data_IF_042293173926
#
_entry.id   IF_042293173926
#
_cell.length_a   1.000
_cell.length_b   1.000
_cell.length_c   1.000
_cell.angle_alpha   90.00
_cell.angle_beta   90.00
_cell.angle_gamma   90.00
#
_symmetry.space_group_name_H-M   'P 1'
#
loop_
_entity.id
_entity.type
_entity.pdbx_description
1 polymer ?
#
# COMPACT_ATOMS: atom_id res chain seq x y z
N UNK A 1 11.12 -10.50 -13.97
CA UNK A 1 9.29 -10.50 -14.51
C UNK A 1 8.90 -10.57 -12.90
N UNK A 2 9.58 -11.01 -11.86
CA UNK A 2 8.27 -11.30 -10.79
C UNK A 2 8.24 -10.08 -9.84
N UNK A 3 9.18 -9.09 -10.30
CA UNK A 3 9.39 -7.94 -10.16
C UNK A 3 8.17 -6.98 -10.28
N UNK A 4 7.53 -6.72 -11.24
CA UNK A 4 6.24 -6.22 -11.70
C UNK A 4 5.00 -6.60 -11.33
N UNK A 5 4.26 -6.23 -11.10
CA UNK A 5 2.80 -6.98 -9.91
C UNK A 5 1.95 -6.81 -11.27
N UNK A 6 1.19 -8.00 -11.05
CA UNK A 6 -0.42 -8.52 -11.91
C UNK A 6 -1.24 -7.54 -12.10
N UNK A 7 -1.41 -6.12 -12.99
CA UNK A 7 -3.11 -5.77 -13.10
C UNK A 7 -3.84 -6.68 -12.92
N UNK A 8 -4.02 -7.94 -13.28
CA UNK A 8 -5.38 -9.10 -13.23
C UNK A 8 -5.12 -8.77 -11.65
N UNK A 9 -4.51 -8.82 -10.60
CA UNK A 9 -5.06 -8.67 -9.34
C UNK A 9 -5.29 -7.87 -8.55
N UNK A 10 -6.06 -6.72 -9.48
CA UNK A 10 -6.64 -5.17 -8.70
C UNK A 10 -7.91 -5.67 -9.76
N UNK A 11 -8.81 -6.70 -8.57
CA UNK A 11 -10.30 -6.93 -8.75
C UNK A 11 -11.24 -6.92 -7.58
N UNK A 12 -12.55 -6.98 -7.66
CA UNK A 12 -13.58 -7.62 -6.37
C UNK A 12 -12.54 -8.69 -5.92
N UNK A 13 -12.07 -8.40 -4.57
CA UNK A 13 -12.01 -9.86 -3.71
C UNK A 13 -10.10 -9.84 -3.94
N UNK A 14 -9.62 -9.14 -4.99
CA UNK A 14 -8.23 -9.64 -4.76
C UNK A 14 -7.87 -7.86 -3.92
N UNK A 15 -6.36 -7.49 -5.14
CA UNK A 15 -5.77 -6.20 -4.14
C UNK A 15 -6.55 -4.92 -4.28
N UNK A 16 -6.48 -4.33 -3.43
CA UNK A 16 -7.17 -3.19 -3.02
C UNK A 16 -6.23 -2.07 -3.97
N UNK A 17 -6.79 -1.15 -4.88
CA UNK A 17 -5.63 0.05 -5.06
C UNK A 17 -5.42 0.98 -4.22
N UNK A 18 -4.63 1.71 -4.31
CA UNK A 18 -3.82 2.63 -3.47
C UNK A 18 -2.72 3.43 -4.24
N UNK A 19 -3.42 4.35 -3.92
CA UNK A 19 -2.14 5.75 -4.73
C UNK A 19 -1.42 5.97 -3.77
N UNK A 20 -0.52 6.87 -4.31
CA UNK A 20 0.65 7.99 -3.01
C UNK A 20 -0.48 9.33 -2.74
N UNK A 21 -0.11 9.44 -1.43
CA UNK A 21 -0.94 10.22 -0.65
C UNK A 21 -2.59 10.11 -0.28
N UNK A 22 -2.90 8.86 -0.48
CA UNK A 22 -4.30 8.00 -0.23
C UNK A 22 -3.97 8.10 1.62
N UNK A 23 -5.15 7.86 2.28
CA UNK A 23 -5.25 8.34 3.78
C UNK A 23 -5.89 6.91 3.75
N UNK A 24 -5.06 5.90 4.38
CA UNK A 24 -5.97 4.72 5.52
C UNK A 24 -6.26 5.34 6.64
N UNK A 25 -7.71 4.74 6.84
CA UNK A 25 -8.27 4.93 8.53
C UNK A 25 -7.89 5.96 9.36
N UNK A 26 -7.70 6.91 8.40
CA UNK A 26 -7.91 8.26 8.50
C UNK A 26 -6.30 8.80 9.53
N UNK A 27 -5.39 7.83 9.47
CA UNK A 27 -4.41 7.88 10.53
C UNK A 27 -3.07 8.12 9.36
N UNK A 28 -2.70 7.15 8.14
CA UNK A 28 -1.87 6.57 8.19
C UNK A 28 -1.62 7.15 6.34
N UNK A 29 -0.89 8.41 5.88
CA UNK A 29 -0.42 9.12 4.95
C UNK A 29 0.47 7.71 4.01
N UNK A 30 0.01 7.80 2.70
CA UNK A 30 0.50 6.78 1.95
C UNK A 30 1.51 7.58 1.30
N UNK A 31 3.41 7.15 1.40
CA UNK A 31 4.19 7.97 0.92
C UNK A 31 5.17 6.96 -0.12
N UNK A 32 4.65 5.57 -0.22
CA UNK A 32 6.02 5.40 -1.19
C UNK A 32 5.15 3.53 -1.40
N UNK A 33 5.23 3.09 -2.27
CA UNK A 33 5.10 1.14 -2.71
C UNK A 33 6.39 0.91 -2.13
N UNK A 34 6.61 -0.11 -1.40
CA UNK A 34 7.55 -1.00 -0.54
C UNK A 34 7.59 -2.29 -1.33
N UNK A 35 6.77 -3.09 -1.84
CA UNK A 35 6.56 -4.08 -2.84
C UNK A 35 5.31 -4.29 -2.96
N UNK A 36 5.01 -5.84 -3.69
CA UNK A 36 3.88 -6.73 -3.25
C UNK A 36 4.36 -8.38 -3.54
N UNK A 37 3.60 -8.97 -2.91
CA UNK A 37 3.45 -9.95 -2.82
C UNK A 37 2.61 -11.00 -3.24
N UNK A 38 2.07 -12.28 -2.83
CA UNK A 38 1.21 -13.16 -3.95
C UNK A 38 -0.34 -12.60 -3.06
N UNK A 39 -0.70 -11.99 -2.13
CA UNK A 39 -1.56 -12.02 -1.68
C UNK A 39 -2.00 -10.53 -1.25
N UNK A 40 -0.99 -9.86 -1.00
CA UNK A 40 -0.63 -8.06 -0.45
C UNK A 40 0.43 -7.20 -1.38
N UNK A 41 0.05 -5.62 -1.14
CA UNK A 41 0.74 -5.11 -1.63
C UNK A 41 1.62 -4.48 -0.18
N UNK A 42 2.56 -3.90 0.20
CA UNK A 42 3.16 -3.23 1.44
C UNK A 42 3.79 -1.65 1.01
N UNK A 43 3.21 -0.96 1.40
CA UNK A 43 3.11 0.43 1.10
C UNK A 43 4.15 0.93 2.36
N UNK A 44 4.77 2.30 2.32
CA UNK A 44 5.57 2.86 3.37
C UNK A 44 4.34 3.92 3.24
N UNK A 45 3.79 4.41 4.84
CA UNK A 45 2.87 5.36 5.05
C UNK A 45 3.26 5.91 6.32
N UNK A 46 2.91 7.45 6.42
CA UNK A 46 3.36 8.24 7.32
C UNK A 46 2.35 8.44 8.60
N UNK A 47 2.57 7.33 9.68
CA UNK A 47 1.42 7.84 10.89
C UNK A 47 1.63 8.91 11.49
N UNK A 48 0.43 9.78 11.23
CA UNK A 48 -0.07 10.98 12.25
C UNK A 48 -0.27 10.99 13.56
N UNK A 49 -0.57 9.67 14.10
CA UNK A 49 -0.27 9.91 15.62
C UNK A 49 0.55 9.94 16.00
N UNK A 50 1.44 9.04 15.83
CA UNK A 50 3.19 8.61 16.22
C UNK A 50 3.97 9.77 15.52
N UNK A 51 4.28 10.20 14.33
CA UNK A 51 4.82 10.44 13.57
C UNK A 51 6.07 9.58 13.27
N UNK A 52 5.88 8.72 13.17
CA UNK A 52 6.58 7.66 12.38
C UNK A 52 6.57 6.98 11.43
N UNK A 53 7.41 6.78 10.34
CA UNK A 53 7.37 5.84 8.93
C UNK A 53 6.81 4.66 9.28
N UNK A 54 6.17 3.64 8.90
CA UNK A 54 5.38 2.50 9.26
C UNK A 54 5.55 1.65 7.73
N UNK A 55 5.32 0.02 8.23
CA UNK A 55 4.68 -0.32 6.39
C UNK A 55 3.77 -0.99 7.28
N UNK A 56 2.75 -1.00 5.70
CA UNK A 56 1.24 -1.42 5.95
C UNK A 56 1.05 -2.61 4.96
#
# INVERSE_FOLDING_TARGET
LEDIERPERYHPGGYHPIVIGDRLSDRYDVVHKLGFGTYSTTWLARDRETKKYVAI
#
